data_IF_256153264058
#
_entry.id   IF_256153264058
#
_cell.length_a   1.000
_cell.length_b   1.000
_cell.length_c   1.000
_cell.angle_alpha   90.00
_cell.angle_beta   90.00
_cell.angle_gamma   90.00
#
_symmetry.space_group_name_H-M   'P 1'
#
loop_
_entity.id
_entity.type
_entity.pdbx_description
1 polymer ?
#
# COMPACT_ATOMS: atom_id res chain seq x y z
N UNK A 1 22.24 -62.02 50.95
CA UNK A 1 22.08 -62.87 49.79
C UNK A 1 20.19 -63.47 50.07
N UNK A 2 19.47 -62.51 48.99
CA UNK A 2 17.64 -62.26 49.14
C UNK A 2 17.37 -62.95 50.13
N UNK A 3 16.32 -61.63 50.48
CA UNK A 3 14.76 -62.23 50.92
C UNK A 3 13.69 -60.76 50.79
N UNK A 4 12.74 -60.68 49.61
CA UNK A 4 12.04 -60.40 49.69
C UNK A 4 10.65 -60.26 51.09
N UNK A 5 10.05 -59.19 51.65
CA UNK A 5 9.04 -59.61 51.51
C UNK A 5 7.95 -57.61 51.89
N UNK A 6 6.58 -57.56 51.21
CA UNK A 6 5.72 -56.57 51.34
C UNK A 6 5.17 -56.75 52.78
N UNK A 7 4.29 -55.79 53.11
CA UNK A 7 2.72 -55.68 52.93
C UNK A 7 2.70 -54.27 52.77
N UNK A 8 1.32 -54.03 51.98
CA UNK A 8 0.52 -53.11 52.17
C UNK A 8 0.28 -52.21 53.03
N UNK A 9 -0.08 -51.05 53.28
CA UNK A 9 -0.73 -49.64 53.79
C UNK A 9 -1.05 -48.97 52.97
N UNK A 10 -2.80 -48.73 53.33
CA UNK A 10 -3.57 -48.05 53.23
C UNK A 10 -3.53 -46.98 52.59
N UNK A 11 -4.04 -46.00 51.84
CA UNK A 11 -4.39 -44.38 52.06
C UNK A 11 -5.58 -43.89 51.29
N UNK A 12 -6.86 -43.52 51.93
CA UNK A 12 -8.08 -43.69 51.45
C UNK A 12 -8.09 -41.98 50.89
N UNK A 13 -8.44 -41.78 50.64
CA UNK A 13 -10.05 -40.04 49.94
C UNK A 13 -9.29 -38.73 49.98
N UNK A 14 -9.18 -38.32 48.89
CA UNK A 14 -9.69 -37.20 48.83
C UNK A 14 -10.49 -36.77 47.11
N UNK A 15 -11.89 -36.73 47.62
CA UNK A 15 -12.41 -36.38 46.81
C UNK A 15 -12.12 -34.80 47.09
N UNK A 16 -12.31 -33.44 46.63
CA UNK A 16 -12.90 -32.35 46.51
C UNK A 16 -12.94 -31.74 45.28
N UNK A 17 -14.50 -31.75 45.22
CA UNK A 17 -14.91 -31.06 43.65
C UNK A 17 -15.11 -29.52 44.66
N UNK A 18 -14.35 -28.88 43.15
CA UNK A 18 -14.68 -27.52 43.35
C UNK A 18 -15.24 -26.53 41.84
N UNK A 19 -16.55 -27.24 41.92
CA UNK A 19 -17.33 -26.12 41.02
C UNK A 19 -17.20 -24.89 40.59
N UNK A 20 -16.15 -24.64 40.09
CA UNK A 20 -16.56 -23.40 39.33
C UNK A 20 -16.82 -23.23 38.14
N UNK A 21 -18.02 -23.22 37.88
CA UNK A 21 -18.98 -22.68 36.53
C UNK A 21 -18.12 -21.11 36.33
N UNK A 22 -17.26 -21.30 35.84
CA UNK A 22 -16.44 -19.54 34.81
C UNK A 22 -18.03 -19.48 33.85
N UNK A 23 -19.18 -18.97 34.48
CA UNK A 23 -20.04 -17.61 33.54
C UNK A 23 -18.78 -17.30 32.51
N UNK A 24 -18.81 -17.51 31.39
CA UNK A 24 -18.54 -16.95 30.32
C UNK A 24 -19.12 -15.67 29.73
N UNK A 25 -19.04 -14.93 31.23
CA UNK A 25 -19.45 -12.84 30.72
C UNK A 25 -19.14 -12.93 29.09
N UNK A 26 -20.64 -12.85 28.30
CA UNK A 26 -20.72 -12.36 27.12
C UNK A 26 -20.32 -10.68 26.91
N UNK A 27 -18.78 -10.64 27.38
CA UNK A 27 -18.54 -9.19 26.97
C UNK A 27 -19.33 -8.52 25.71
N UNK A 28 -20.54 -7.31 25.92
CA UNK A 28 -20.82 -7.26 24.72
C UNK A 28 -19.82 -6.13 24.09
N UNK A 29 -19.31 -7.01 22.49
CA UNK A 29 -18.87 -5.77 22.15
C UNK A 29 -18.25 -4.59 21.82
N UNK A 30 -17.38 -4.17 21.96
CA UNK A 30 -17.73 -2.84 21.47
C UNK A 30 -18.18 -2.21 20.54
N UNK A 31 -19.16 -1.16 20.93
CA UNK A 31 -20.47 -0.72 20.25
C UNK A 31 -19.92 -0.47 18.72
N UNK A 32 -20.34 -0.96 17.81
CA UNK A 32 -19.23 -1.18 16.35
C UNK A 32 -19.84 0.72 15.55
N UNK A 33 -19.19 1.16 16.14
CA UNK A 33 -18.93 2.78 15.59
C UNK A 33 -18.89 2.48 14.41
N UNK A 34 -19.65 3.19 13.41
CA UNK A 34 -19.55 3.02 11.70
C UNK A 34 -18.50 3.22 11.18
N UNK A 35 -17.46 4.11 11.82
CA UNK A 35 -16.03 4.55 11.36
C UNK A 35 -14.85 3.79 11.90
N UNK A 36 -15.31 2.61 12.87
CA UNK A 36 -14.19 1.65 13.10
C UNK A 36 -14.87 0.30 12.89
N UNK A 37 -14.00 0.00 11.37
CA UNK A 37 -13.92 -1.60 11.19
C UNK A 37 -13.27 -2.66 12.07
N UNK A 38 -13.29 -3.65 13.31
CA UNK A 38 -12.69 -4.48 13.65
C UNK A 38 -11.93 -5.44 13.04
N UNK A 39 -10.81 -5.49 12.97
CA UNK A 39 -10.06 -7.10 12.03
C UNK A 39 -9.55 -7.73 12.97
N UNK A 40 -8.45 -8.76 12.18
CA UNK A 40 -7.59 -10.00 12.61
C UNK A 40 -8.27 -10.29 13.40
N UNK A 41 -7.58 -11.78 14.00
CA UNK A 41 -7.94 -12.69 15.08
C UNK A 41 -8.44 -12.17 16.39
N UNK A 42 -9.46 -12.74 16.59
CA UNK A 42 -10.59 -12.01 17.72
C UNK A 42 -10.90 -10.74 17.69
N UNK A 43 -10.92 -9.95 16.69
CA UNK A 43 -11.21 -8.64 16.50
C UNK A 43 -10.22 -7.26 17.27
N UNK A 44 -9.41 -7.34 17.13
CA UNK A 44 -8.75 -6.78 18.21
C UNK A 44 -7.93 -5.52 17.37
N UNK A 45 -7.92 -5.84 16.10
CA UNK A 45 -7.23 -4.51 15.13
C UNK A 45 -8.13 -3.44 14.64
N UNK A 46 -8.15 -2.16 15.25
CA UNK A 46 -9.27 -1.37 14.62
C UNK A 46 -8.91 -0.71 13.56
N UNK A 47 -9.84 -0.82 12.29
CA UNK A 47 -9.45 0.35 10.77
C UNK A 47 -10.45 0.92 10.74
N UNK A 48 -9.61 2.43 10.50
CA UNK A 48 -10.83 3.45 10.72
C UNK A 48 -11.47 3.42 9.23
N UNK A 49 -12.94 3.83 9.24
CA UNK A 49 -13.15 3.82 7.84
C UNK A 49 -14.05 5.01 7.50
N UNK A 50 -13.82 5.03 6.46
CA UNK A 50 -14.09 7.11 6.01
C UNK A 50 -15.00 6.89 4.91
N UNK A 51 -16.49 7.41 5.21
CA UNK A 51 -17.53 7.99 4.55
C UNK A 51 -17.63 9.04 3.54
N UNK A 52 -17.75 8.83 2.43
CA UNK A 52 -17.66 10.15 1.66
C UNK A 52 -19.44 10.67 2.10
N UNK A 53 -20.12 10.68 2.37
CA UNK A 53 -21.15 11.02 2.78
C UNK A 53 -20.99 12.27 4.62
N UNK A 54 -20.02 12.03 4.92
CA UNK A 54 -19.71 12.67 6.00
C UNK A 54 -19.41 14.39 5.39
N UNK A 55 -19.24 14.25 4.37
CA UNK A 55 -18.62 15.69 3.98
C UNK A 55 -20.06 16.55 4.02
N UNK A 56 -21.13 15.56 3.21
CA UNK A 56 -22.13 16.12 3.29
C UNK A 56 -23.87 16.09 4.56
N UNK A 57 -22.87 15.05 5.51
CA UNK A 57 -24.28 15.37 6.23
C UNK A 57 -23.80 16.03 7.83
N UNK A 58 -22.54 16.41 7.72
CA UNK A 58 -21.47 17.00 8.80
C UNK A 58 -22.54 16.41 10.03
N UNK A 59 -22.51 15.07 10.09
CA UNK A 59 -23.03 13.99 10.85
C UNK A 59 -21.84 14.23 12.64
N UNK A 60 -22.52 14.46 13.53
CA UNK A 60 -21.55 15.14 14.56
C UNK A 60 -20.85 13.33 15.32
N UNK A 61 -21.78 11.94 15.32
CA UNK A 61 -21.30 10.75 15.15
C UNK A 61 -20.04 10.61 14.39
N UNK A 62 -20.36 10.38 13.14
CA UNK A 62 -18.96 10.68 12.69
C UNK A 62 -17.70 10.95 13.35
N UNK A 63 -17.72 12.14 13.25
CA UNK A 63 -16.88 13.13 13.93
C UNK A 63 -16.08 12.46 15.56
N UNK A 64 -16.94 12.01 16.35
CA UNK A 64 -16.37 11.61 17.24
C UNK A 64 -15.35 10.69 17.88
N UNK A 65 -15.15 9.68 16.59
CA UNK A 65 -13.82 8.84 17.24
C UNK A 65 -12.81 9.46 16.49
N UNK A 66 -12.83 10.67 15.71
CA UNK A 66 -11.72 11.58 15.47
C UNK A 66 -11.53 12.69 16.33
N UNK A 67 -12.24 13.26 17.14
CA UNK A 67 -12.44 14.11 17.80
C UNK A 67 -11.79 13.56 19.64
N UNK A 68 -12.58 12.52 20.25
CA UNK A 68 -12.61 11.77 20.95
C UNK A 68 -10.71 11.13 21.26
N UNK A 69 -10.07 10.78 20.26
CA UNK A 69 -8.71 10.58 20.24
C UNK A 69 -7.94 11.63 19.96
N UNK A 70 -8.52 12.68 19.00
CA UNK A 70 -7.55 13.79 18.84
C UNK A 70 -7.03 13.70 17.83
N UNK A 71 -7.05 12.49 17.06
CA UNK A 71 -6.81 12.50 15.77
C UNK A 71 -6.05 13.78 14.81
N UNK A 72 -5.01 13.57 14.04
CA UNK A 72 -4.42 14.58 13.66
C UNK A 72 -3.70 14.33 12.38
N UNK A 73 -3.78 15.15 10.91
CA UNK A 73 -2.82 15.15 9.48
C UNK A 73 -2.83 16.43 9.07
N UNK A 74 -1.64 15.92 8.55
CA UNK A 74 -0.89 16.93 7.82
C UNK A 74 -0.89 16.68 6.24
N UNK A 75 -1.08 17.72 5.49
CA UNK A 75 -0.72 17.47 3.96
C UNK A 75 0.25 18.07 3.19
N UNK A 76 0.97 17.72 2.84
CA UNK A 76 2.78 17.72 2.41
C UNK A 76 2.75 17.93 0.48
N UNK A 77 3.32 18.64 -0.05
CA UNK A 77 3.58 18.68 -1.28
C UNK A 77 2.64 18.17 -2.33
N UNK A 78 1.12 18.75 -2.00
CA UNK A 78 -0.07 18.23 -2.31
C UNK A 78 -0.93 19.01 -2.45
N UNK A 79 -1.93 19.39 -3.49
CA UNK A 79 -3.56 19.95 -2.65
C UNK A 79 -4.57 19.18 -3.05
N UNK A 80 -4.70 18.14 -2.13
CA UNK A 80 -5.33 17.12 -1.93
C UNK A 80 -6.77 17.52 -1.25
N UNK A 81 -7.67 18.13 -1.72
CA UNK A 81 -8.83 19.35 -1.43
C UNK A 81 -10.07 17.67 -0.80
N UNK A 82 -10.02 17.31 -1.35
CA UNK A 82 -11.33 15.78 -0.98
C UNK A 82 -11.08 15.24 -0.15
N UNK A 83 -9.33 14.73 0.13
CA UNK A 83 -9.07 14.18 1.22
C UNK A 83 -9.00 14.85 2.51
N UNK A 84 -8.22 16.31 2.20
CA UNK A 84 -8.90 17.09 3.48
C UNK A 84 -10.14 17.26 4.23
N UNK A 85 -11.25 17.49 3.25
CA UNK A 85 -12.70 17.38 3.38
C UNK A 85 -13.33 16.11 4.38
N UNK A 86 -12.70 15.10 3.76
CA UNK A 86 -12.96 13.78 4.14
C UNK A 86 -12.15 13.66 5.65
N UNK A 87 -11.09 14.36 5.77
CA UNK A 87 -10.59 13.72 6.97
C UNK A 87 -11.35 14.68 8.36
N UNK A 88 -11.24 15.89 7.91
CA UNK A 88 -11.80 16.98 8.78
C UNK A 88 -13.36 16.51 8.99
N UNK A 89 -14.47 16.00 7.88
CA UNK A 89 -15.55 15.34 8.50
C UNK A 89 -15.59 14.28 9.22
N UNK A 90 -14.39 13.79 9.52
CA UNK A 90 -14.11 13.05 10.52
C UNK A 90 -13.61 13.02 11.62
N UNK A 91 -13.55 14.39 12.07
CA UNK A 91 -13.06 14.51 13.17
C UNK A 91 -11.64 14.93 13.31
N UNK A 92 -10.94 14.73 12.28
CA UNK A 92 -9.46 15.12 12.17
C UNK A 92 -9.18 16.81 12.26
N UNK A 93 -7.58 16.56 12.71
CA UNK A 93 -7.70 17.93 12.76
C UNK A 93 -6.15 18.09 11.81
N UNK A 94 -6.33 18.97 11.08
CA UNK A 94 -4.95 19.48 10.64
C UNK A 94 -3.95 20.28 11.11
N UNK A 95 -2.73 20.08 11.20
CA UNK A 95 -1.46 20.29 11.72
C UNK A 95 -0.52 21.17 10.63
N UNK A 96 0.21 22.25 11.59
CA UNK A 96 1.06 22.68 10.47
C UNK A 96 2.21 21.83 9.45
N UNK A 97 2.39 21.74 8.46
CA UNK A 97 3.18 20.66 7.96
C UNK A 97 4.60 20.13 8.22
N UNK A 98 5.35 21.18 9.11
CA UNK A 98 6.47 20.98 10.09
C UNK A 98 6.33 20.55 11.38
N UNK A 99 4.99 20.35 11.72
CA UNK A 99 4.61 19.30 13.06
C UNK A 99 5.31 18.16 12.70
N UNK A 100 5.66 17.42 13.84
CA UNK A 100 5.84 16.40 14.56
C UNK A 100 4.97 15.46 14.81
N UNK A 101 4.03 16.47 15.39
CA UNK A 101 2.44 15.64 15.69
C UNK A 101 1.42 15.39 15.23
N UNK A 102 1.50 14.57 14.64
CA UNK A 102 0.10 13.90 13.81
C UNK A 102 0.46 12.31 13.75
N UNK A 103 -1.12 12.07 13.32
CA UNK A 103 -1.46 10.56 12.79
C UNK A 103 -1.28 10.05 11.57
N UNK A 104 -2.07 11.08 10.63
CA UNK A 104 -1.32 11.00 9.65
C UNK A 104 -0.87 12.49 8.40
N UNK A 105 0.19 11.79 7.63
CA UNK A 105 0.68 12.38 6.55
C UNK A 105 0.09 12.25 4.93
N UNK A 106 -0.15 12.86 4.78
CA UNK A 106 -0.68 12.50 3.35
C UNK A 106 -0.02 13.83 2.31
N UNK A 107 0.88 12.82 1.51
CA UNK A 107 2.38 13.32 0.49
C UNK A 107 1.68 13.16 -1.11
N UNK A 108 2.24 14.09 -1.87
CA UNK A 108 2.12 14.11 -3.21
C UNK A 108 3.54 13.18 -3.45
N UNK A 109 4.27 13.23 -2.61
CA UNK A 109 5.43 12.36 -3.32
C UNK A 109 5.82 11.29 -2.12
N UNK A 110 6.83 10.35 -2.84
CA UNK A 110 7.65 9.49 -1.92
C UNK A 110 8.31 9.62 -1.07
N UNK A 111 8.44 9.47 -0.12
CA UNK A 111 8.95 9.48 0.86
C UNK A 111 10.49 9.05 0.83
N UNK A 112 12.00 10.15 1.74
CA UNK A 112 12.65 9.50 0.99
C UNK A 112 13.15 8.23 2.28
N UNK A 113 14.16 6.83 2.57
CA UNK A 113 14.27 6.07 3.59
C UNK A 113 14.11 6.52 5.09
N UNK A 114 14.91 7.68 5.04
CA UNK A 114 15.75 8.35 6.19
C UNK A 114 13.78 8.88 7.14
N UNK A 115 13.49 9.55 6.12
CA UNK A 115 12.28 10.29 6.64
C UNK A 115 11.18 8.77 6.85
N UNK A 116 11.33 7.98 6.40
CA UNK A 116 10.57 6.64 7.20
C UNK A 116 10.81 5.91 8.08
N UNK A 117 12.26 5.82 8.15
CA UNK A 117 12.61 5.43 9.48
C UNK A 117 12.73 6.23 10.54
N UNK A 118 11.88 7.50 10.94
CA UNK A 118 11.50 8.47 11.81
C UNK A 118 10.63 8.35 12.53
N UNK A 119 9.61 7.44 11.74
CA UNK A 119 8.48 7.71 11.86
C UNK A 119 8.02 6.72 13.22
N UNK A 120 6.73 7.01 13.94
CA UNK A 120 6.43 6.39 15.17
C UNK A 120 5.40 5.48 15.05
N UNK A 121 5.48 4.46 15.97
CA UNK A 121 4.10 3.48 15.39
C UNK A 121 2.49 3.73 14.89
N UNK A 122 2.32 5.06 15.60
CA UNK A 122 1.07 5.58 15.41
C UNK A 122 1.18 6.59 14.17
N UNK A 123 1.97 6.76 13.59
CA UNK A 123 2.49 7.80 12.72
C UNK A 123 1.78 6.86 11.45
N UNK A 124 1.42 7.32 10.31
CA UNK A 124 1.26 6.29 8.84
C UNK A 124 1.14 7.50 7.81
N UNK A 125 1.42 7.08 6.33
CA UNK A 125 1.96 7.97 5.40
C UNK A 125 0.98 6.88 4.21
N UNK A 126 0.55 7.73 3.63
CA UNK A 126 -0.17 7.47 1.75
C UNK A 126 1.05 6.65 1.19
N UNK A 127 2.04 6.09 0.89
CA UNK A 127 3.16 5.85 0.36
C UNK A 127 3.64 4.68 0.98
N UNK A 128 3.97 3.36 0.37
CA UNK A 128 4.38 2.15 0.56
C UNK A 128 6.11 2.58 0.01
N UNK A 129 7.22 2.25 0.97
CA UNK A 129 8.54 2.19 0.49
C UNK A 129 8.43 1.72 -0.70
N UNK A 130 9.43 2.37 -1.96
CA UNK A 130 9.89 1.86 -3.02
C UNK A 130 8.19 1.56 -3.86
N UNK A 131 7.23 1.56 -3.84
CA UNK A 131 6.47 1.33 -4.14
C UNK A 131 6.23 1.99 -5.64
N UNK A 132 7.30 3.36 -6.00
CA UNK A 132 8.05 3.30 -7.53
C UNK A 132 8.39 2.66 -8.59
N UNK A 133 9.01 1.13 -7.82
CA UNK A 133 9.29 0.15 -8.24
C UNK A 133 8.23 -0.27 -9.95
N UNK A 134 6.76 -0.28 -9.12
CA UNK A 134 5.51 -0.51 -10.07
C UNK A 134 5.27 0.54 -10.34
N UNK A 135 5.03 2.04 -9.85
CA UNK A 135 4.58 3.00 -10.81
C UNK A 135 5.37 3.71 -11.67
N UNK A 136 6.72 3.75 -11.72
CA UNK A 136 7.33 4.44 -12.82
C UNK A 136 7.52 3.16 -14.02
N UNK A 137 7.42 4.21 -15.06
CA UNK A 137 7.80 3.14 -16.47
C UNK A 137 8.79 1.88 -16.33
N UNK A 138 9.99 2.87 -16.24
CA UNK A 138 11.12 2.09 -16.40
C UNK A 138 11.48 1.05 -15.56
N UNK A 139 11.06 1.31 -14.38
CA UNK A 139 11.11 0.36 -12.95
C UNK A 139 9.89 -0.67 -13.53
N UNK A 140 8.47 -0.60 -13.91
CA UNK A 140 7.99 -1.45 -14.37
C UNK A 140 8.64 -2.37 -15.39
N UNK A 141 9.08 -1.60 -16.26
CA UNK A 141 9.18 -3.10 -17.66
C UNK A 141 10.85 -3.29 -17.19
N UNK A 142 11.61 -3.38 -16.62
CA UNK A 142 12.57 -4.03 -15.66
C UNK A 142 12.27 -4.73 -15.26
N UNK A 143 11.19 -4.60 -13.95
CA UNK A 143 10.96 -5.54 -13.36
C UNK A 143 9.77 -6.93 -13.71
N UNK A 144 9.10 -6.34 -14.74
CA UNK A 144 8.15 -7.44 -15.95
C UNK A 144 9.24 -8.25 -16.60
N UNK A 145 10.29 -7.44 -17.37
CA UNK A 145 11.79 -8.22 -18.01
C UNK A 145 12.07 -9.55 -16.75
N UNK A 146 12.60 -8.75 -15.73
CA UNK A 146 13.09 -10.09 -15.09
C UNK A 146 11.69 -10.93 -14.81
N UNK A 147 11.23 -10.77 -14.44
CA UNK A 147 9.99 -11.94 -13.89
C UNK A 147 10.13 -12.63 -15.59
N UNK A 148 9.88 -12.22 -16.50
CA UNK A 148 9.74 -13.07 -18.08
C UNK A 148 10.91 -13.78 -17.64
N UNK A 149 12.28 -13.18 -17.26
CA UNK A 149 13.30 -14.34 -17.13
C UNK A 149 13.48 -15.84 -16.41
N UNK A 150 12.71 -15.21 -15.13
CA UNK A 150 12.48 -15.97 -13.69
C UNK A 150 11.44 -17.21 -14.35
N UNK A 151 10.42 -16.61 -14.66
CA UNK A 151 8.89 -17.26 -14.36
C UNK A 151 8.56 -17.46 -15.96
N UNK A 152 9.15 -17.47 -17.05
CA UNK A 152 8.76 -17.55 -18.88
C UNK A 152 8.56 -16.04 -19.32
N UNK A 153 8.42 -15.99 -20.69
CA UNK A 153 7.45 -14.77 -21.28
C UNK A 153 6.01 -14.88 -21.27
N UNK A 154 5.87 -16.20 -21.36
CA UNK A 154 4.19 -16.10 -21.89
C UNK A 154 3.73 -16.11 -20.26
N UNK A 155 4.30 -16.46 -18.88
CA UNK A 155 3.35 -15.78 -17.76
C UNK A 155 3.46 -14.27 -17.84
N UNK A 156 4.42 -13.64 -18.32
CA UNK A 156 4.67 -12.49 -17.74
C UNK A 156 4.49 -11.39 -19.38
N UNK A 157 3.57 -11.93 -20.07
CA UNK A 157 3.48 -11.28 -21.83
C UNK A 157 2.38 -10.31 -21.36
N UNK A 158 3.04 -9.42 -20.45
CA UNK A 158 1.26 -8.41 -20.29
C UNK A 158 1.95 -6.93 -20.24
N UNK A 159 3.01 -6.47 -21.11
CA UNK A 159 3.68 -5.61 -21.92
C UNK A 159 3.89 -5.70 -23.19
N UNK A 160 3.38 -4.94 -23.69
CA UNK A 160 4.28 -4.74 -25.27
C UNK A 160 5.84 -4.62 -25.23
N UNK A 161 5.83 -4.84 -26.30
CA UNK A 161 7.30 -5.26 -26.22
C UNK A 161 8.31 -3.81 -26.27
N UNK A 162 9.29 -3.26 -25.27
CA UNK A 162 9.42 -1.90 -24.67
C UNK A 162 10.94 -1.58 -24.49
N UNK A 163 11.54 -0.76 -24.62
CA UNK A 163 12.90 -0.27 -24.39
C UNK A 163 13.07 0.62 -23.53
N UNK A 164 13.98 0.79 -22.93
CA UNK A 164 14.46 2.37 -22.56
C UNK A 164 15.58 3.09 -23.19
N UNK A 165 15.79 4.28 -23.49
CA UNK A 165 16.42 4.83 -24.63
C UNK A 165 17.03 6.00 -23.36
N UNK A 166 18.81 6.29 -23.47
CA UNK A 166 19.45 5.98 -24.77
C UNK A 166 20.07 4.48 -24.61
N UNK A 167 19.90 3.81 -23.24
CA UNK A 167 20.85 2.46 -23.36
C UNK A 167 20.31 1.22 -24.33
N UNK A 168 19.24 1.36 -24.62
CA UNK A 168 18.63 -0.08 -25.68
C UNK A 168 18.38 0.51 -26.86
N UNK A 169 19.09 1.66 -27.42
CA UNK A 169 18.32 2.21 -28.99
C UNK A 169 18.68 0.94 -30.21
N UNK A 170 19.97 0.65 -29.65
CA UNK A 170 20.77 -0.12 -30.38
C UNK A 170 19.65 -1.86 -30.75
N UNK A 171 19.26 -2.23 -29.57
CA UNK A 171 18.32 -2.98 -29.38
C UNK A 171 16.94 -2.91 -30.12
N UNK A 172 16.39 -1.10 -29.74
CA UNK A 172 15.15 -1.10 -30.37
C UNK A 172 15.21 -0.65 -31.83
N UNK A 173 15.88 0.00 -32.30
CA UNK A 173 16.31 -0.13 -34.25
C UNK A 173 16.43 -1.39 -34.53
N UNK A 174 17.27 -2.46 -33.79
CA UNK A 174 17.14 -3.59 -34.23
C UNK A 174 15.54 -4.55 -34.49
N UNK A 175 15.04 -4.14 -33.04
CA UNK A 175 13.71 -4.63 -33.47
C UNK A 175 12.38 -4.24 -34.40
N UNK A 176 13.04 -2.60 -34.57
CA UNK A 176 11.65 -1.53 -35.24
C UNK A 176 11.97 -2.00 -37.03
N UNK A 177 13.29 -2.60 -37.51
CA UNK A 177 14.00 -2.80 -38.45
C UNK A 177 12.66 -4.23 -38.66
N UNK A 178 12.38 -5.30 -37.65
CA UNK A 178 12.08 -6.80 -37.87
C UNK A 178 10.68 -5.91 -37.85
N UNK A 179 10.27 -5.37 -36.88
CA UNK A 179 8.45 -5.21 -37.23
C UNK A 179 8.24 -3.79 -37.41
N UNK A 180 8.06 -3.35 -38.32
CA UNK A 180 7.99 -2.15 -38.94
C UNK A 180 5.86 -1.34 -38.61
N UNK A 181 5.91 -0.12 -37.77
CA UNK A 181 4.90 0.80 -37.48
C UNK A 181 4.85 1.09 -36.45
N UNK A 182 4.02 1.72 -35.79
CA UNK A 182 3.77 2.63 -34.92
C UNK A 182 4.67 2.61 -33.72
N UNK A 183 5.57 3.36 -32.83
CA UNK A 183 5.57 3.09 -31.79
C UNK A 183 5.69 4.15 -30.77
N UNK A 184 5.02 4.09 -29.60
CA UNK A 184 4.88 5.47 -28.41
C UNK A 184 5.82 5.45 -27.59
N UNK A 185 5.90 6.80 -27.56
CA UNK A 185 7.43 7.40 -26.84
C UNK A 185 7.05 7.99 -25.32
N UNK A 186 7.27 7.62 -24.63
CA UNK A 186 7.04 8.10 -23.14
C UNK A 186 8.18 8.62 -21.86
N UNK A 187 8.16 9.52 -21.28
CA UNK A 187 8.98 9.69 -20.21
C UNK A 187 8.75 8.87 -19.04
N UNK A 188 9.55 8.78 -18.56
CA UNK A 188 9.95 7.54 -17.77
C UNK A 188 9.41 7.63 -16.56
N UNK A 189 9.43 9.54 -15.47
CA UNK A 189 8.93 9.54 -14.91
C UNK A 189 7.74 10.58 -14.91
N UNK A 190 6.94 11.05 -16.43
CA UNK A 190 5.99 11.82 -16.07
C UNK A 190 4.44 11.01 -16.53
N UNK A 191 3.57 11.61 -15.92
CA UNK A 191 1.94 11.53 -16.48
C UNK A 191 1.53 12.77 -16.77
N UNK A 192 0.07 12.31 -16.75
CA UNK A 192 -1.60 13.14 -17.76
C UNK A 192 -0.86 13.14 -19.68
N UNK A 193 -0.18 12.30 -19.19
CA UNK A 193 0.07 12.03 -21.04
C UNK A 193 1.31 13.47 -21.63
N UNK A 194 1.77 13.74 -21.08
CA UNK A 194 2.74 14.99 -20.89
C UNK A 194 3.60 14.32 -21.57
N UNK A 195 4.45 15.00 -23.03
CA UNK A 195 5.87 14.24 -23.46
C UNK A 195 5.18 13.39 -24.12
N UNK A 196 4.12 12.54 -24.10
CA UNK A 196 4.19 11.53 -24.88
C UNK A 196 3.67 11.43 -26.35
N UNK A 197 4.48 10.66 -27.35
CA UNK A 197 3.51 10.70 -28.34
C UNK A 197 4.16 9.68 -29.50
N UNK A 198 3.72 9.53 -31.08
CA UNK A 198 3.66 8.44 -31.74
C UNK A 198 5.15 8.63 -32.69
N UNK A 199 5.81 7.39 -32.97
CA UNK A 199 6.98 7.75 -33.64
C UNK A 199 6.85 6.85 -34.92
N UNK A 200 7.23 6.69 -35.86
CA UNK A 200 7.24 5.76 -37.52
C UNK A 200 8.43 5.56 -37.98
N UNK A 201 9.87 6.26 -36.86
CA UNK A 201 11.25 6.19 -37.49
C UNK A 201 12.03 6.49 -36.37
N UNK A 202 12.55 5.55 -36.12
CA UNK A 202 13.71 6.19 -34.92
C UNK A 202 14.37 7.12 -34.99
N UNK A 203 14.52 7.84 -35.86
CA UNK A 203 15.39 9.46 -35.85
C UNK A 203 14.12 10.56 -35.31
N UNK A 204 13.11 10.13 -34.97
CA UNK A 204 12.04 10.87 -34.69
C UNK A 204 12.15 11.35 -33.40
N UNK A 205 13.53 10.65 -32.61
CA UNK A 205 13.62 9.96 -31.01
C UNK A 205 14.72 11.63 -30.50
N UNK A 206 14.25 12.36 -29.85
CA UNK A 206 15.43 13.09 -29.07
C UNK A 206 16.08 11.94 -27.91
N UNK A 207 17.46 12.28 -27.81
CA UNK A 207 18.25 10.66 -26.64
C UNK A 207 18.69 11.69 -25.57
N UNK A 208 18.29 13.03 -25.62
CA UNK A 208 18.60 13.76 -24.57
C UNK A 208 17.92 13.53 -22.71
N UNK A 209 17.17 12.86 -22.79
CA UNK A 209 16.70 12.36 -21.72
C UNK A 209 16.15 10.81 -21.76
N UNK A 210 16.28 10.67 -20.35
CA UNK A 210 15.80 8.75 -20.40
C UNK A 210 14.06 8.68 -20.45
N UNK A 211 14.03 8.29 -21.76
CA UNK A 211 12.67 7.70 -22.18
C UNK A 211 12.20 6.38 -22.14
N UNK A 212 11.04 5.98 -22.55
CA UNK A 212 10.61 4.66 -22.59
C UNK A 212 9.79 4.80 -23.89
N UNK A 213 10.23 3.54 -24.86
CA UNK A 213 9.53 2.99 -26.19
C UNK A 213 8.69 2.26 -26.24
N UNK A 214 7.71 1.69 -26.52
CA UNK A 214 6.89 0.66 -26.81
C UNK A 214 6.29 0.77 -27.94
N UNK A 215 6.22 -0.84 -28.12
CA UNK A 215 5.04 -1.04 -29.68
C UNK A 215 3.62 -0.36 -29.05
N UNK A 216 3.47 0.06 -30.11
CA UNK A 216 1.97 0.85 -30.32
C UNK A 216 0.69 -0.02 -30.21
N UNK A 217 -0.23 -0.20 -29.81
CA UNK A 217 -1.11 -1.35 -29.80
C UNK A 217 -2.33 -0.40 -30.42
N UNK A 218 -2.52 -1.18 -31.88
CA UNK A 218 -2.95 -0.53 -32.99
C UNK A 218 -4.60 -1.24 -33.43
N UNK A 219 -4.63 -1.71 -32.34
CA UNK A 219 -6.14 -2.63 -32.33
C UNK A 219 -6.48 -2.19 -30.99
N UNK A 220 -7.16 -1.79 -29.84
CA UNK A 220 -7.49 -1.87 -28.74
C UNK A 220 -8.80 -2.63 -28.43
#
# INVERSE_FOLDING_TARGET
>A
MKQQDMPVGMARDLEETDSSSEEEEEMEGPEEHPCIMWTGGFRRIPIMVFHAEAILTKDSYIRLIGERYHLSFKIVRTDSRLVRSILSAHGFREVHPSSNEYNLMWTGSHLKPYVLRTLTDIQKVNHFPRSYELTRKDRLYKNINRMQQIYGFKTFHILPQTFILPAEYQEFCTSYSKDRGPWIVKPVASSRGRGVYLINNPNQISLEENILVSRYINNP
#
